data_IF_913012752705
#
_entry.id   IF_913012752705
#
_cell.length_a   1.000
_cell.length_b   1.000
_cell.length_c   1.000
_cell.angle_alpha   90.00
_cell.angle_beta   90.00
_cell.angle_gamma   90.00
#
_symmetry.space_group_name_H-M   'P 1'
#
loop_
_entity.id
_entity.type
_entity.pdbx_description
1 polymer ?
#
# COMPACT_ATOMS: atom_id res chain seq x y z
N UNK A 1 5.66 22.19 -14.19
CA UNK A 1 4.28 22.13 -13.84
C UNK A 1 4.75 20.91 -12.63
N UNK A 2 4.28 20.66 -11.37
CA UNK A 2 4.15 19.98 -10.33
C UNK A 2 4.13 18.76 -10.96
N UNK A 3 4.47 17.35 -11.24
CA UNK A 3 4.13 16.20 -11.61
C UNK A 3 2.81 15.52 -10.71
N UNK A 4 1.76 15.17 -11.01
CA UNK A 4 0.50 14.82 -10.10
C UNK A 4 0.64 13.34 -10.59
N UNK A 5 0.59 12.99 -9.44
CA UNK A 5 0.52 11.13 -9.41
C UNK A 5 -0.77 10.55 -8.94
N UNK A 6 -1.68 11.17 -8.31
CA UNK A 6 -2.82 10.66 -8.58
C UNK A 6 -3.54 12.19 -7.82
N UNK A 7 -4.95 11.71 -8.33
CA UNK A 7 -6.07 13.13 -8.46
C UNK A 7 -7.15 12.45 -8.44
N UNK A 8 -7.88 13.00 -7.45
CA UNK A 8 -9.86 12.55 -7.31
C UNK A 8 -10.15 14.15 -7.80
N UNK A 9 -11.03 13.74 -8.62
CA UNK A 9 -11.86 14.88 -9.16
C UNK A 9 -13.36 15.04 -8.83
N UNK A 10 -14.23 15.55 -7.83
CA UNK A 10 -15.56 16.01 -7.50
C UNK A 10 -16.04 14.34 -6.67
N UNK A 11 -14.87 13.69 -6.00
CA UNK A 11 -15.38 12.13 -6.00
C UNK A 11 -16.16 12.87 -4.37
N UNK A 12 -17.37 11.56 -4.56
CA UNK A 12 -17.87 11.14 -4.10
C UNK A 12 -18.67 9.76 -3.36
N UNK A 13 -19.39 9.36 -2.29
CA UNK A 13 -19.51 8.11 -2.29
C UNK A 13 -20.81 8.09 -0.98
N UNK A 14 -21.60 7.84 -1.78
CA UNK A 14 -23.51 7.46 -0.61
C UNK A 14 -23.18 6.42 -0.82
N UNK A 15 -24.36 5.85 0.68
CA UNK A 15 -24.65 4.94 1.10
C UNK A 15 -26.12 4.67 1.55
N UNK A 16 -26.93 4.33 0.73
CA UNK A 16 -27.95 4.74 0.95
C UNK A 16 -28.54 6.89 1.36
N UNK A 17 -28.62 7.57 2.44
CA UNK A 17 -28.88 8.42 3.15
C UNK A 17 -27.80 8.89 3.58
N UNK A 18 -26.56 8.09 3.56
CA UNK A 18 -25.51 8.43 4.29
C UNK A 18 -24.27 9.03 3.24
N UNK A 19 -23.63 10.44 3.08
CA UNK A 19 -22.68 10.61 2.40
C UNK A 19 -21.51 10.54 3.24
N UNK A 20 -20.91 9.50 2.74
CA UNK A 20 -19.22 9.14 3.38
C UNK A 20 -18.27 9.98 2.80
N UNK A 21 -18.30 10.32 1.82
CA UNK A 21 -17.33 11.52 0.86
C UNK A 21 -18.23 12.27 -0.06
N UNK A 22 -17.99 13.55 0.26
CA UNK A 22 -19.09 13.98 -0.41
C UNK A 22 -18.14 15.45 -1.33
N UNK A 23 -17.62 15.44 -2.89
CA UNK A 23 -17.34 16.23 -3.41
C UNK A 23 -15.63 16.54 -2.91
N UNK A 24 -15.17 15.43 -3.32
CA UNK A 24 -13.56 15.61 -2.46
C UNK A 24 -12.86 15.74 -3.99
N UNK A 25 -11.93 16.98 -4.28
CA UNK A 25 -10.70 16.76 -4.69
C UNK A 25 -9.77 17.01 -4.21
N UNK A 26 -8.94 16.15 -4.40
CA UNK A 26 -7.53 16.55 -4.54
C UNK A 26 -6.49 16.12 -5.26
N UNK A 27 -5.01 16.64 -4.89
CA UNK A 27 -3.89 16.41 -5.79
C UNK A 27 -2.75 15.76 -5.25
N UNK A 28 -1.96 14.99 -5.63
CA UNK A 28 -1.14 14.25 -4.92
C UNK A 28 0.36 14.37 -6.00
N UNK A 29 0.94 15.04 -5.32
CA UNK A 29 2.38 15.56 -6.16
C UNK A 29 3.33 14.13 -6.06
N UNK A 30 3.79 13.90 -7.31
CA UNK A 30 4.93 12.49 -7.36
C UNK A 30 6.10 13.26 -6.42
N UNK A 31 6.76 12.09 -5.27
CA UNK A 31 7.40 11.70 -4.69
C UNK A 31 7.75 12.73 -3.18
N UNK A 32 5.78 13.25 -2.95
CA UNK A 32 5.66 13.98 -1.79
C UNK A 32 4.93 13.38 -0.87
N UNK A 33 4.94 13.40 0.54
CA UNK A 33 4.46 12.99 1.72
C UNK A 33 2.99 13.73 1.93
N UNK A 34 1.97 13.31 1.75
CA UNK A 34 0.23 14.22 2.17
C UNK A 34 -0.23 13.11 3.36
N UNK A 35 -1.12 13.84 4.13
CA UNK A 35 -2.00 13.43 5.17
C UNK A 35 -3.10 14.38 5.01
N UNK A 36 -3.83 13.12 5.18
CA UNK A 36 -5.92 13.15 5.61
C UNK A 36 -5.88 12.86 6.78
N UNK A 37 -6.01 14.43 7.36
CA UNK A 37 -6.41 14.59 8.87
C UNK A 37 -7.76 14.78 8.75
N UNK A 38 -8.33 14.11 9.96
CA UNK A 38 -10.23 14.48 10.28
C UNK A 38 -10.21 13.55 11.26
N UNK A 39 -11.40 13.87 11.92
CA UNK A 39 -11.55 12.89 13.19
C UNK A 39 -12.42 11.57 13.06
N UNK A 40 -12.50 10.60 13.95
CA UNK A 40 -13.17 9.64 13.67
C UNK A 40 -14.57 9.33 13.06
N UNK A 41 -15.03 8.78 11.87
CA UNK A 41 -16.05 8.60 10.85
C UNK A 41 -15.97 9.86 10.07
N UNK A 42 -14.90 10.53 9.82
CA UNK A 42 -15.06 11.67 8.64
C UNK A 42 -14.77 10.91 7.07
N UNK A 43 -15.02 10.09 7.23
CA UNK A 43 -14.86 9.23 5.85
C UNK A 43 -13.43 9.13 5.14
N UNK A 44 -11.99 9.18 5.98
CA UNK A 44 -10.98 8.94 5.64
C UNK A 44 -10.80 7.75 5.08
N UNK A 45 -11.16 6.37 5.18
CA UNK A 45 -10.89 4.85 5.13
C UNK A 45 -12.01 4.71 4.05
N UNK A 46 -12.97 5.56 3.53
CA UNK A 46 -13.88 5.67 2.53
C UNK A 46 -13.40 6.42 1.62
N UNK A 47 -12.74 7.21 1.49
CA UNK A 47 -11.63 8.25 0.56
C UNK A 47 -10.23 7.31 0.31
N UNK A 48 -9.77 6.31 1.43
CA UNK A 48 -8.70 6.11 0.78
C UNK A 48 -8.89 4.45 0.14
N UNK A 49 -10.35 3.96 0.39
CA UNK A 49 -11.26 2.77 -0.55
C UNK A 49 -10.99 3.22 -1.46
N UNK A 50 -11.62 4.92 -2.01
CA UNK A 50 -11.91 5.37 -3.38
C UNK A 50 -10.49 5.33 -4.44
N UNK A 51 -9.96 5.76 -3.09
CA UNK A 51 -8.61 6.14 -4.59
C UNK A 51 -7.50 4.93 -4.64
N UNK A 52 -7.97 4.07 -4.24
CA UNK A 52 -7.57 2.65 -4.66
C UNK A 52 -8.03 1.72 -5.25
N UNK A 53 -9.52 2.23 -5.55
CA UNK A 53 -10.11 1.56 -6.45
C UNK A 53 -11.12 0.02 -5.54
N UNK A 54 -10.84 -0.11 -4.59
CA UNK A 54 -11.24 -1.07 -3.62
C UNK A 54 -12.81 -0.68 -3.47
N UNK A 55 -13.41 0.85 -3.42
CA UNK A 55 -14.86 1.15 -3.86
C UNK A 55 -14.83 1.82 -4.86
N UNK A 56 -16.14 1.81 -5.39
CA UNK A 56 -16.40 2.61 -6.52
C UNK A 56 -17.00 3.78 -5.99
N UNK A 57 -16.96 4.81 -6.73
CA UNK A 57 -17.75 5.88 -5.99
C UNK A 57 -18.94 6.23 -6.75
N UNK A 58 -19.82 7.33 -6.25
CA UNK A 58 -21.14 7.53 -6.80
C UNK A 58 -20.73 8.77 -7.98
N UNK A 59 -20.07 9.53 -7.52
CA UNK A 59 -20.12 10.52 -8.27
C UNK A 59 -18.30 10.54 -8.24
N UNK A 60 -17.63 11.64 -9.60
CA UNK A 60 -16.52 12.06 -9.72
C UNK A 60 -15.61 10.96 -9.85
N UNK A 61 -14.30 10.93 -10.36
CA UNK A 61 -13.54 9.87 -10.85
C UNK A 61 -11.74 9.91 -10.27
N UNK A 62 -10.98 8.96 -10.31
CA UNK A 62 -9.85 8.80 -9.57
C UNK A 62 -8.67 8.97 -10.66
N UNK A 63 -7.93 9.83 -10.92
CA UNK A 63 -6.86 9.89 -12.10
C UNK A 63 -5.77 8.99 -11.45
N UNK A 64 -4.79 8.65 -11.75
CA UNK A 64 -3.65 7.80 -11.65
C UNK A 64 -2.52 7.71 -12.74
N UNK A 65 -1.59 8.75 -12.99
CA UNK A 65 -0.54 9.07 -13.83
C UNK A 65 -1.06 9.34 -14.93
N UNK A 66 -2.18 10.35 -15.11
CA UNK A 66 -3.09 11.05 -16.13
C UNK A 66 -3.89 9.67 -16.90
N UNK A 67 -4.15 8.68 -16.21
CA UNK A 67 -4.86 7.24 -16.38
C UNK A 67 -5.95 7.34 -15.68
N UNK A 68 -7.44 7.41 -16.05
CA UNK A 68 -8.66 7.22 -14.99
C UNK A 68 -8.55 5.71 -14.48
N UNK A 69 -8.70 5.70 -13.74
CA UNK A 69 -8.72 4.49 -12.71
C UNK A 69 -9.78 4.09 -11.61
N UNK A 70 -11.06 4.93 -11.90
CA UNK A 70 -12.34 4.84 -11.47
C UNK A 70 -12.96 3.54 -11.18
N UNK A 71 -12.91 2.92 -12.67
CA UNK A 71 -13.02 1.81 -12.65
C UNK A 71 -12.54 0.66 -12.79
N UNK A 72 -11.45 0.46 -12.86
CA UNK A 72 -10.26 -0.56 -12.80
C UNK A 72 -10.28 -1.01 -11.93
N UNK A 73 -10.62 -2.56 -12.08
CA UNK A 73 -10.83 -3.55 -11.02
C UNK A 73 -8.87 -3.45 -9.33
N UNK A 74 -9.13 -4.14 -8.62
CA UNK A 74 -8.15 -3.62 -7.70
C UNK A 74 -6.95 -4.22 -8.03
N UNK A 75 -6.91 -5.18 -8.57
CA UNK A 75 -5.55 -5.87 -8.98
C UNK A 75 -4.52 -5.34 -10.26
N UNK A 76 -5.73 -4.54 -11.08
CA UNK A 76 -4.62 -3.89 -11.93
C UNK A 76 -4.27 -2.57 -11.55
N UNK A 77 -5.10 -2.23 -10.49
CA UNK A 77 -4.54 -0.72 -9.99
C UNK A 77 -2.99 -1.07 -9.29
N UNK A 78 -3.27 -2.37 -8.38
CA UNK A 78 -1.84 -2.49 -8.18
C UNK A 78 -0.86 -2.71 -9.30
N UNK A 79 -1.16 -3.31 -10.59
CA UNK A 79 -0.01 -3.29 -11.45
C UNK A 79 0.47 -2.44 -11.91
N UNK A 80 -0.05 -1.44 -11.74
CA UNK A 80 -0.04 0.15 -12.12
C UNK A 80 0.75 0.88 -11.51
N UNK A 81 1.12 0.36 -9.73
CA UNK A 81 2.16 0.83 -9.48
C UNK A 81 1.21 1.44 -8.24
N UNK A 82 -0.07 1.28 -7.64
CA UNK A 82 -0.68 1.92 -6.37
C UNK A 82 -0.13 1.18 -5.33
N UNK A 83 0.68 0.89 -4.44
CA UNK A 83 0.22 0.15 -3.34
C UNK A 83 -0.57 1.02 -2.35
N UNK A 84 -1.02 -0.41 -1.31
CA UNK A 84 -2.40 -0.01 -0.21
C UNK A 84 -1.93 -0.52 0.85
N UNK A 85 -2.08 0.01 2.13
CA UNK A 85 -2.18 -1.27 3.58
C UNK A 85 -4.20 -1.16 3.39
N UNK A 86 -3.74 -2.30 4.17
CA UNK A 86 -5.44 -2.47 4.58
C UNK A 86 -5.86 -2.95 6.17
N UNK A 87 -6.73 -2.23 6.91
CA UNK A 87 -7.48 -1.80 8.24
C UNK A 87 -6.82 -2.86 9.06
N UNK A 88 -7.32 -4.56 8.17
CA UNK A 88 -6.87 -5.27 8.30
C UNK A 88 -5.77 -6.35 8.21
N UNK A 89 -5.00 -6.69 8.57
CA UNK A 89 -3.78 -7.37 8.98
C UNK A 89 -3.82 -8.93 7.58
N UNK A 90 -3.31 -8.48 6.56
CA UNK A 90 -3.84 -8.84 5.12
C UNK A 90 -2.42 -9.51 5.10
N UNK A 91 -2.01 -10.45 5.97
CA UNK A 91 -0.89 -11.75 6.19
C UNK A 91 -1.46 -13.08 6.31
N UNK A 92 -0.78 -13.68 5.79
CA UNK A 92 -1.07 -15.54 5.85
C UNK A 92 -0.26 -15.93 7.26
N UNK A 93 -0.80 -15.85 8.09
CA UNK A 93 -0.60 -15.96 9.46
C UNK A 93 0.22 -17.26 9.61
N UNK A 94 0.19 -18.72 8.59
CA UNK A 94 0.92 -19.89 8.75
C UNK A 94 1.74 -19.75 7.52
N UNK A 95 2.57 -18.65 7.19
CA UNK A 95 3.64 -18.42 6.29
C UNK A 95 4.82 -17.48 6.83
N UNK A 96 5.76 -17.89 6.76
CA UNK A 96 6.91 -17.31 6.79
C UNK A 96 6.91 -15.81 6.67
N UNK A 97 7.92 -14.92 7.35
CA UNK A 97 7.87 -13.12 6.48
C UNK A 97 8.12 -13.26 5.56
N UNK A 98 9.23 -13.88 5.39
CA UNK A 98 9.85 -14.08 3.50
C UNK A 98 9.04 -14.76 2.84
N UNK A 99 8.05 -15.69 3.10
CA UNK A 99 6.88 -16.68 1.96
C UNK A 99 5.79 -15.45 1.56
N UNK A 100 5.41 -14.31 3.10
CA UNK A 100 4.41 -13.72 2.61
C UNK A 100 4.76 -12.36 1.71
N UNK A 101 6.40 -12.39 1.93
CA UNK A 101 7.02 -10.98 1.02
C UNK A 101 7.15 -11.20 -0.60
N UNK A 102 7.21 -12.60 -0.70
CA UNK A 102 7.72 -13.32 -1.96
C UNK A 102 6.47 -12.96 -2.48
N UNK A 103 5.61 -13.61 -1.84
CA UNK A 103 4.14 -14.10 -2.72
C UNK A 103 3.06 -12.64 -3.39
N UNK A 104 3.95 -11.54 -2.32
CA UNK A 104 3.59 -10.35 -3.00
C UNK A 104 4.15 -9.52 -4.07
N UNK A 105 5.65 -9.92 -3.92
CA UNK A 105 6.58 -9.55 -5.18
C UNK A 105 6.07 -10.47 -6.25
N UNK A 106 5.86 -11.79 -6.59
CA UNK A 106 5.46 -12.99 -7.19
C UNK A 106 4.10 -12.62 -8.19
N UNK A 107 3.23 -11.93 -7.44
CA UNK A 107 1.91 -11.74 -8.03
C UNK A 107 1.90 -10.38 -8.67
N UNK A 108 2.91 -9.87 -8.73
CA UNK A 108 3.27 -8.39 -9.57
C UNK A 108 3.47 -8.81 -11.30
N UNK A 109 4.31 -9.83 -10.89
CA UNK A 109 5.16 -10.83 -12.19
C UNK A 109 4.05 -11.14 -13.30
N UNK A 110 4.37 -10.53 -14.29
CA UNK A 110 3.41 -11.02 -15.07
C UNK A 110 3.23 -12.41 -16.15
N UNK A 111 3.92 -13.43 -15.41
CA UNK A 111 4.77 -14.91 -15.52
C UNK A 111 3.63 -15.62 -15.22
N UNK A 112 2.95 -15.80 -14.35
CA UNK A 112 2.43 -16.68 -13.56
C UNK A 112 2.15 -17.85 -14.24
N UNK A 113 2.40 -18.28 -15.78
CA UNK A 113 2.44 -19.44 -16.35
C UNK A 113 3.00 -20.03 -17.52
N UNK A 114 4.04 -19.42 -17.02
CA UNK A 114 5.67 -19.83 -17.70
C UNK A 114 6.90 -20.68 -17.16
N UNK A 115 6.58 -21.91 -16.89
CA UNK A 115 6.93 -23.10 -16.26
C UNK A 115 8.65 -23.26 -16.56
N UNK A 116 8.88 -23.08 -17.42
CA UNK A 116 10.45 -23.21 -17.87
C UNK A 116 11.47 -22.03 -17.70
N UNK A 117 11.16 -21.04 -16.87
CA UNK A 117 12.09 -19.66 -16.42
C UNK A 117 11.61 -19.75 -14.77
N UNK A 118 11.57 -21.16 -14.24
CA UNK A 118 11.33 -20.63 -12.90
C UNK A 118 12.20 -19.87 -12.00
N UNK A 119 13.34 -20.49 -12.06
CA UNK A 119 14.39 -20.87 -11.53
C UNK A 119 15.09 -19.07 -11.11
N UNK A 120 15.48 -18.52 -12.33
CA UNK A 120 16.39 -17.36 -12.63
C UNK A 120 15.11 -16.36 -11.87
N UNK A 121 13.70 -16.19 -11.62
CA UNK A 121 12.50 -15.31 -11.92
C UNK A 121 12.32 -15.49 -10.06
N UNK A 122 12.21 -16.95 -9.93
CA UNK A 122 12.44 -17.02 -8.42
C UNK A 122 13.46 -16.77 -7.48
N UNK A 123 14.17 -16.08 -7.77
CA UNK A 123 15.70 -15.41 -7.70
C UNK A 123 15.38 -13.77 -7.25
N UNK A 124 14.65 -13.16 -8.49
CA UNK A 124 14.38 -12.10 -8.56
C UNK A 124 13.32 -11.81 -7.54
N UNK A 125 12.33 -12.52 -7.06
CA UNK A 125 10.96 -12.16 -6.32
C UNK A 125 11.63 -12.71 -4.58
N UNK A 126 12.73 -13.91 -4.59
CA UNK A 126 13.25 -13.46 -3.49
C UNK A 126 14.35 -12.35 -2.99
N UNK A 127 15.06 -12.10 -3.96
CA UNK A 127 15.90 -10.70 -3.89
C UNK A 127 14.92 -9.78 -3.64
N UNK A 128 13.80 -9.23 -3.70
CA UNK A 128 12.82 -7.81 -3.78
C UNK A 128 12.32 -8.37 -2.24
N UNK A 129 12.37 -9.85 -2.09
CA UNK A 129 11.67 -9.68 -0.91
C UNK A 129 12.52 -9.57 0.40
N UNK A 130 13.90 -9.61 0.22
CA UNK A 130 15.17 -9.46 0.89
C UNK A 130 15.01 -7.98 1.33
N UNK A 131 15.06 -7.50 0.04
CA UNK A 131 14.97 -5.67 0.45
C UNK A 131 14.16 -5.47 0.98
N UNK A 132 12.49 -5.79 0.71
CA UNK A 132 11.20 -5.17 1.37
C UNK A 132 11.62 -5.16 2.74
N UNK A 133 12.01 -6.70 3.27
CA UNK A 133 12.64 -6.83 4.78
C UNK A 133 13.30 -6.28 5.53
N UNK A 134 14.51 -5.87 4.87
CA UNK A 134 15.64 -5.74 5.00
C UNK A 134 15.28 -3.65 5.50
N UNK A 135 14.74 -3.36 4.46
CA UNK A 135 14.08 -1.50 4.39
C UNK A 135 12.67 -1.26 5.74
N UNK A 136 12.16 -2.66 5.97
CA UNK A 136 11.18 -2.53 7.64
C UNK A 136 11.84 -2.95 8.55
N UNK A 137 13.10 -3.12 8.44
CA UNK A 137 14.14 -3.45 9.77
C UNK A 137 13.12 -5.09 10.74
N UNK A 138 13.00 -5.74 9.25
CA UNK A 138 12.65 -7.22 10.05
C UNK A 138 13.72 -8.31 9.31
N UNK A 139 15.27 -7.79 9.46
CA UNK A 139 16.14 -8.85 8.69
C UNK A 139 16.55 -9.37 9.93
N UNK A 140 16.68 -10.94 9.60
CA UNK A 140 16.90 -11.81 10.83
C UNK A 140 16.01 -12.66 11.09
N UNK A 141 14.66 -12.13 10.56
CA UNK A 141 13.36 -12.99 10.78
C UNK A 141 12.55 -13.05 9.62
N UNK A 142 13.52 -13.54 8.54
CA UNK A 142 12.53 -14.26 7.32
C UNK A 142 12.12 -15.43 7.75
N UNK A 143 12.11 -16.48 8.47
CA UNK A 143 11.70 -18.02 8.98
C UNK A 143 10.69 -17.82 9.86
N UNK A 144 10.61 -16.53 10.79
CA UNK A 144 9.39 -16.50 11.38
C UNK A 144 8.25 -16.38 11.16
N UNK A 145 6.97 -17.16 11.53
CA UNK A 145 5.67 -17.03 11.33
C UNK A 145 5.35 -15.84 11.23
N UNK A 146 4.37 -15.46 10.69
CA UNK A 146 3.71 -14.43 10.90
C UNK A 146 2.86 -14.29 11.97
N UNK A 147 2.51 -15.50 12.33
CA UNK A 147 1.25 -15.42 13.52
C UNK A 147 2.45 -15.14 14.88
N UNK A 148 3.87 -15.60 14.61
CA UNK A 148 4.27 -15.37 15.72
C UNK A 148 5.18 -14.12 15.90
N UNK A 149 5.17 -13.19 14.96
CA UNK A 149 5.20 -11.79 15.14
C UNK A 149 4.70 -10.97 15.80
N UNK A 150 5.41 -10.24 17.36
CA UNK A 150 4.35 -9.11 17.75
C UNK A 150 4.04 -7.68 17.00
N UNK A 151 3.26 -7.50 17.56
CA UNK A 151 2.09 -6.82 16.91
C UNK A 151 2.89 -5.61 15.67
N UNK A 152 3.95 -4.78 16.48
CA UNK A 152 4.71 -3.79 15.41
C UNK A 152 5.80 -4.49 14.42
N UNK A 153 6.04 -5.51 14.63
CA UNK A 153 6.67 -6.11 13.22
C UNK A 153 5.56 -6.60 12.60
N UNK A 154 4.23 -7.41 13.01
CA UNK A 154 3.13 -7.18 11.98
C UNK A 154 2.76 -6.11 10.75
N UNK A 155 2.28 -5.02 11.49
CA UNK A 155 2.76 -3.62 10.94
C UNK A 155 4.27 -3.48 9.96
N UNK A 156 5.22 -4.01 10.05
CA UNK A 156 6.57 -3.94 9.46
C UNK A 156 6.17 -4.99 8.26
N UNK A 157 5.50 -6.00 8.77
CA UNK A 157 5.26 -6.54 7.39
C UNK A 157 4.53 -6.34 6.40
N UNK A 158 3.18 -5.86 7.04
CA UNK A 158 2.32 -5.48 6.08
C UNK A 158 2.86 -4.64 4.93
N UNK A 159 3.85 -3.42 5.16
CA UNK A 159 4.07 -2.52 4.99
C UNK A 159 5.46 -3.43 4.11
N UNK A 160 5.82 -4.10 4.41
CA UNK A 160 7.43 -4.81 3.43
C UNK A 160 6.41 -5.57 2.59
N UNK A 161 5.52 -6.15 2.64
CA UNK A 161 4.37 -6.83 1.41
C UNK A 161 4.05 -5.70 0.49
N UNK A 162 3.70 -4.66 0.60
CA UNK A 162 3.39 -3.48 -0.51
C UNK A 162 4.67 -3.08 -0.76
N UNK A 163 5.96 -3.02 -0.30
CA UNK A 163 6.76 -2.71 -0.86
C UNK A 163 7.69 -3.62 -1.92
N UNK A 164 6.88 -4.96 -1.80
CA UNK A 164 7.53 -5.73 -2.54
C UNK A 164 7.27 -6.12 -3.74
N UNK A 165 5.91 -5.44 -3.94
CA UNK A 165 5.04 -5.13 -5.33
C UNK A 165 6.05 -3.94 -5.99
N UNK A 166 7.12 -3.19 -5.31
CA UNK A 166 7.52 -2.04 -5.87
C UNK A 166 6.56 -0.68 -6.19
N UNK A 167 5.74 -0.58 -5.65
CA UNK A 167 4.90 1.16 -5.94
C UNK A 167 5.05 2.17 -6.00
N UNK A 168 4.86 2.87 -7.09
CA UNK A 168 5.34 4.25 -6.97
C UNK A 168 4.15 5.02 -5.93
N UNK A 169 3.29 4.89 -5.38
CA UNK A 169 2.51 5.35 -4.26
C UNK A 169 1.95 4.70 -3.42
N UNK A 170 2.05 5.07 -1.77
CA UNK A 170 1.85 4.14 -1.38
C UNK A 170 0.65 5.06 -0.19
N UNK A 171 -0.67 4.09 -0.25
CA UNK A 171 -1.36 4.73 0.45
C UNK A 171 -1.95 3.80 1.89
N UNK A 172 -1.27 4.51 2.66
CA UNK A 172 -1.46 4.31 4.26
C UNK A 172 -2.57 4.65 4.83
N UNK A 173 -3.38 3.55 5.14
CA UNK A 173 -4.71 4.42 6.25
C UNK A 173 -4.46 4.05 7.99
N UNK A 174 -4.17 4.44 8.64
CA UNK A 174 -3.90 4.44 9.71
C UNK A 174 -2.63 3.73 10.08
N UNK A 175 -1.30 3.68 9.71
CA UNK A 175 -0.61 2.52 9.82
C UNK A 175 0.15 2.73 11.06
N UNK A 176 -0.44 3.66 12.53
CA UNK A 176 0.11 3.48 13.35
C UNK A 176 -1.34 2.36 13.90
N UNK A 177 -2.44 2.60 13.88
CA UNK A 177 -3.19 2.13 14.66
C UNK A 177 -3.01 0.61 15.75
N UNK A 178 -3.12 0.78 16.58
CA UNK A 178 -2.84 -0.37 17.47
C UNK A 178 -1.18 -0.81 18.20
N UNK A 179 -0.62 -0.02 17.66
CA UNK A 179 0.80 0.00 18.26
C UNK A 179 0.96 0.74 19.53
N UNK A 180 2.03 0.20 20.07
CA UNK A 180 2.52 0.79 21.44
C UNK A 180 3.15 2.42 21.01
N UNK A 181 3.12 3.36 22.00
CA UNK A 181 3.56 4.41 21.69
C UNK A 181 5.08 4.61 21.18
N UNK A 182 5.96 3.96 21.77
CA UNK A 182 6.94 3.62 21.93
C UNK A 182 7.76 3.65 20.19
N UNK A 183 6.78 2.33 19.72
CA UNK A 183 6.68 1.67 18.34
C UNK A 183 7.00 2.81 17.25
N UNK A 184 5.86 4.24 17.61
CA UNK A 184 4.93 4.39 15.99
C UNK A 184 6.40 5.62 15.79
N UNK A 185 7.61 5.77 16.20
CA UNK A 185 8.07 6.93 15.91
C UNK A 185 8.87 6.00 14.79
N UNK A 186 9.53 5.13 15.23
CA UNK A 186 10.15 4.04 14.64
C UNK A 186 9.41 3.72 13.16
N UNK A 187 8.65 3.22 13.08
CA UNK A 187 7.41 3.18 11.93
C UNK A 187 7.54 4.31 10.87
N UNK A 188 7.42 5.64 11.71
CA UNK A 188 7.54 6.90 10.73
C UNK A 188 8.88 7.24 9.95
N UNK A 189 10.11 6.44 11.11
CA UNK A 189 11.22 7.12 10.15
C UNK A 189 11.22 5.76 9.21
N UNK A 190 10.88 4.56 9.39
CA UNK A 190 10.59 3.53 7.90
C UNK A 190 10.10 4.30 6.93
N UNK A 191 9.28 4.76 7.27
CA UNK A 191 8.03 5.62 6.27
C UNK A 191 8.83 6.55 5.44
N UNK A 192 9.36 7.69 6.21
CA UNK A 192 10.30 8.61 5.74
C UNK A 192 11.53 8.34 5.01
N UNK A 193 12.49 7.34 5.54
CA UNK A 193 13.06 6.72 4.52
C UNK A 193 12.76 6.12 3.30
N UNK A 194 11.77 5.32 3.35
CA UNK A 194 11.30 4.80 1.95
C UNK A 194 10.88 6.08 0.98
N UNK A 195 10.35 6.94 1.45
CA UNK A 195 10.11 8.19 0.49
C UNK A 195 11.31 8.71 0.25
N UNK A 196 12.74 8.95 1.11
CA UNK A 196 13.46 9.33 0.91
C UNK A 196 14.42 8.76 -0.39
N UNK A 197 14.64 7.28 -0.19
CA UNK A 197 15.39 6.49 -0.93
C UNK A 197 14.88 6.09 -2.66
N UNK A 198 13.52 6.29 -2.74
CA UNK A 198 12.72 5.57 -3.93
C UNK A 198 12.30 6.90 -4.52
N UNK A 199 12.01 7.86 -4.45
CA UNK A 199 11.13 8.80 -4.57
C UNK A 199 9.63 8.51 -4.77
N UNK A 200 9.46 7.92 -3.75
CA UNK A 200 8.53 7.30 -3.18
C UNK A 200 6.99 8.27 -3.08
N UNK A 201 5.92 7.97 -3.39
CA UNK A 201 4.96 9.46 -2.65
C UNK A 201 4.00 7.93 -1.66
N UNK A 202 4.20 8.79 -1.07
CA UNK A 202 3.02 8.88 0.11
C UNK A 202 1.93 8.91 1.12
N UNK A 203 0.99 8.65 0.90
CA UNK A 203 -0.10 9.63 1.40
C UNK A 203 -0.92 8.33 2.61
N UNK A 204 -1.09 9.14 3.89
CA UNK A 204 -1.12 8.93 5.37
C UNK A 204 -2.71 9.14 5.63
#
# INVERSE_FOLDING_TARGET
MPDIILEARDLAKYFGGLHAVDGVDLQVQAGSLHSIIGPNGAGKTTLFNLLSGYLKPTHGRVIFQGRDITRVPLYRVAHLGLGRSFQITNVFPNLTVLENVRLAAQAIGRDNLKMWKASARLKAYLDRAYAAIEQVGLKGKEAVLASALPHGDKRKLELAIILASDPQILLLDEPTAGMASEQVPHLMDIIATIRGQGGKTIVL
#
